data_IF_327969774279
#
_entry.id   IF_327969774279
#
_cell.length_a   1.000
_cell.length_b   1.000
_cell.length_c   1.000
_cell.angle_alpha   90.00
_cell.angle_beta   90.00
_cell.angle_gamma   90.00
#
_symmetry.space_group_name_H-M   'P 1'
#
loop_
_entity.id
_entity.type
_entity.pdbx_description
1 polymer ?
#
# COMPACT_ATOMS: atom_id res chain seq x y z
N UNK A 1 72.05 -26.20 18.52
CA UNK A 1 70.85 -25.16 18.46
C UNK A 1 69.19 -25.53 18.57
N UNK A 2 68.62 -25.50 19.24
CA UNK A 2 67.62 -26.09 19.47
C UNK A 2 65.96 -24.79 19.31
N UNK A 3 65.52 -24.84 18.15
CA UNK A 3 64.57 -23.61 18.11
C UNK A 3 63.50 -24.28 19.18
N UNK A 4 62.63 -23.60 19.76
CA UNK A 4 61.69 -23.80 21.01
C UNK A 4 60.22 -23.77 19.45
N UNK A 5 59.09 -24.38 19.90
CA UNK A 5 57.78 -25.12 19.39
C UNK A 5 57.02 -24.08 19.59
N UNK A 6 56.09 -23.80 18.68
CA UNK A 6 54.99 -23.13 19.00
C UNK A 6 54.09 -23.49 19.29
N UNK A 7 53.60 -23.28 20.90
CA UNK A 7 52.90 -23.83 22.04
C UNK A 7 50.97 -23.54 21.23
N UNK A 8 51.02 -24.98 20.55
CA UNK A 8 49.45 -24.79 19.61
C UNK A 8 48.72 -24.76 21.59
N UNK A 9 48.09 -23.15 21.37
CA UNK A 9 46.86 -22.97 22.24
C UNK A 9 45.48 -23.19 21.64
N UNK A 10 44.97 -24.65 22.75
CA UNK A 10 44.20 -25.08 22.36
C UNK A 10 42.26 -24.12 22.66
N UNK A 11 41.41 -24.11 21.90
CA UNK A 11 40.48 -23.75 22.66
C UNK A 11 39.81 -24.15 23.59
N UNK A 12 39.17 -23.68 24.87
CA UNK A 12 39.11 -24.12 25.94
C UNK A 12 37.59 -24.73 25.83
N UNK A 13 36.68 -25.13 26.99
CA UNK A 13 35.34 -25.44 26.82
C UNK A 13 34.51 -24.71 27.55
N UNK A 14 35.24 -23.52 27.89
CA UNK A 14 34.87 -22.04 28.58
C UNK A 14 34.45 -21.41 27.62
N UNK A 15 35.32 -21.45 26.00
CA UNK A 15 35.51 -20.03 25.67
C UNK A 15 34.33 -20.88 24.40
N UNK A 16 34.42 -22.28 24.25
CA UNK A 16 33.10 -22.13 23.36
C UNK A 16 32.00 -21.83 23.78
N UNK A 17 31.77 -22.31 24.93
CA UNK A 17 30.54 -21.99 25.89
C UNK A 17 30.05 -20.37 25.54
N UNK A 18 30.99 -19.46 25.74
CA UNK A 18 30.70 -18.27 26.15
C UNK A 18 30.39 -17.97 24.50
N UNK A 19 31.23 -18.48 23.20
CA UNK A 19 30.93 -17.42 21.87
C UNK A 19 29.74 -18.22 21.44
N UNK A 20 28.97 -19.45 22.11
CA UNK A 20 27.62 -19.83 21.89
C UNK A 20 26.91 -18.75 22.40
N UNK A 21 26.86 -18.28 23.64
CA UNK A 21 26.13 -18.02 25.03
C UNK A 21 25.73 -16.48 23.59
N UNK A 22 27.11 -15.98 23.49
CA UNK A 22 26.79 -14.45 22.28
C UNK A 22 26.39 -15.10 21.78
N UNK A 23 26.65 -15.75 20.77
CA UNK A 23 25.97 -16.14 19.19
C UNK A 23 24.43 -16.03 19.47
N UNK A 24 24.21 -16.64 20.60
CA UNK A 24 22.75 -17.25 20.67
C UNK A 24 21.97 -15.26 21.22
N UNK A 25 22.45 -15.15 22.17
CA UNK A 25 22.13 -13.64 22.19
C UNK A 25 22.47 -12.35 21.08
N UNK A 26 22.78 -12.54 20.30
CA UNK A 26 23.52 -11.99 19.13
C UNK A 26 22.26 -12.45 18.06
N UNK A 27 22.06 -13.74 17.84
CA UNK A 27 20.60 -13.98 16.97
C UNK A 27 19.74 -13.52 17.60
N UNK A 28 18.84 -13.51 18.99
CA UNK A 28 18.07 -13.24 19.21
C UNK A 28 17.65 -11.65 19.20
N UNK A 29 18.87 -10.72 18.99
CA UNK A 29 18.71 -9.33 18.91
C UNK A 29 18.57 -8.84 17.75
N UNK A 30 19.31 -9.62 16.68
CA UNK A 30 19.11 -9.69 15.40
C UNK A 30 18.15 -9.96 14.92
N UNK A 31 16.85 -10.80 15.18
CA UNK A 31 15.46 -10.88 14.87
C UNK A 31 14.37 -9.54 14.85
N UNK A 32 14.64 -8.98 16.60
CA UNK A 32 13.73 -8.17 16.73
C UNK A 32 13.93 -7.00 15.97
N UNK A 33 15.16 -6.43 14.98
CA UNK A 33 15.10 -5.30 14.63
C UNK A 33 15.32 -5.27 13.23
N UNK A 34 15.02 -6.78 12.87
CA UNK A 34 14.59 -6.73 11.07
C UNK A 34 13.57 -6.39 10.81
N UNK A 35 12.30 -6.61 11.98
CA UNK A 35 10.87 -6.72 12.02
C UNK A 35 10.38 -5.18 11.67
N UNK A 36 11.25 -4.62 12.29
CA UNK A 36 10.76 -2.99 12.47
C UNK A 36 11.60 -2.13 11.03
N UNK A 37 12.22 -2.74 10.11
CA UNK A 37 12.76 -1.86 8.91
C UNK A 37 12.01 -2.38 7.71
N UNK A 38 11.65 -3.93 7.64
CA UNK A 38 10.54 -4.29 7.00
C UNK A 38 9.10 -3.66 6.59
N UNK A 39 8.68 -3.72 7.77
CA UNK A 39 6.94 -3.30 7.42
C UNK A 39 7.08 -1.86 6.33
N UNK A 40 7.54 -1.02 6.83
CA UNK A 40 7.83 0.17 6.10
C UNK A 40 7.92 0.27 4.66
N UNK A 41 8.52 -0.84 4.41
CA UNK A 41 8.74 -0.88 2.41
C UNK A 41 7.53 -1.71 2.24
N UNK A 42 6.60 -2.59 2.74
CA UNK A 42 5.70 -3.35 2.65
C UNK A 42 4.10 -2.30 2.07
N UNK A 43 4.07 -1.59 3.02
CA UNK A 43 3.25 -0.39 2.89
C UNK A 43 3.17 0.90 2.23
N UNK A 44 4.64 0.98 1.84
CA UNK A 44 5.00 2.29 0.13
C UNK A 44 4.92 1.38 -0.71
N UNK A 45 4.98 0.42 -0.57
CA UNK A 45 5.16 -0.72 -2.05
C UNK A 45 3.69 -1.17 -2.39
N UNK A 46 2.72 -1.32 -1.19
CA UNK A 46 1.31 -1.32 -1.15
C UNK A 46 0.56 -0.55 -2.05
N UNK A 47 1.12 0.68 -1.63
CA UNK A 47 0.28 2.31 -1.39
C UNK A 47 0.94 2.15 -3.01
N UNK A 48 2.25 2.44 -4.06
CA UNK A 48 2.74 2.25 -4.84
C UNK A 48 1.60 1.83 -5.71
N UNK A 49 1.63 0.45 -5.89
CA UNK A 49 0.69 -0.23 -6.58
C UNK A 49 -0.17 0.16 -6.79
N UNK A 50 -0.78 0.39 -5.34
CA UNK A 50 -2.66 1.04 -5.52
C UNK A 50 -2.28 2.35 -6.78
N UNK A 51 -1.07 3.23 -6.48
CA UNK A 51 -1.45 4.19 -7.16
C UNK A 51 -1.10 3.49 -8.59
N UNK A 52 -0.03 2.65 -9.19
CA UNK A 52 -0.32 2.48 -10.24
C UNK A 52 -1.23 1.61 -10.95
N UNK A 53 -2.19 1.14 -9.98
CA UNK A 53 -3.73 0.61 -10.55
C UNK A 53 -4.11 1.86 -11.04
N UNK A 54 -4.47 3.36 -10.31
CA UNK A 54 -5.14 4.08 -10.45
C UNK A 54 -4.61 4.78 -11.97
N UNK A 55 -3.37 5.07 -12.03
CA UNK A 55 -3.09 5.85 -13.25
C UNK A 55 -3.05 4.83 -14.38
N UNK A 56 -3.50 3.57 -14.31
CA UNK A 56 -3.38 2.70 -15.27
C UNK A 56 -5.52 3.52 -16.02
N UNK A 57 -5.83 3.01 -14.52
CA UNK A 57 -7.20 3.66 -14.86
C UNK A 57 -7.62 5.26 -15.40
N UNK A 58 -7.04 5.77 -15.13
CA UNK A 58 -7.01 6.94 -15.63
C UNK A 58 -6.29 7.38 -17.03
N UNK A 59 -4.88 6.73 -17.17
CA UNK A 59 -4.74 6.65 -18.65
C UNK A 59 -5.51 5.58 -19.92
N UNK A 60 -5.96 4.84 -19.07
CA UNK A 60 -6.97 4.20 -19.82
C UNK A 60 -8.07 4.94 -20.44
N UNK A 61 -8.81 5.57 -19.34
CA UNK A 61 -10.03 6.41 -19.42
C UNK A 61 -9.44 7.36 -20.47
N UNK A 62 -8.41 8.46 -20.27
CA UNK A 62 -8.39 8.86 -21.37
C UNK A 62 -8.21 8.83 -22.85
N UNK A 63 -7.49 7.67 -22.74
CA UNK A 63 -6.90 7.18 -24.51
C UNK A 63 -8.26 6.18 -24.59
N UNK A 64 -9.11 5.94 -24.57
CA UNK A 64 -9.92 5.18 -24.94
C UNK A 64 -11.44 6.72 -24.94
N UNK A 65 -11.17 7.66 -24.22
CA UNK A 65 -12.48 8.40 -24.13
C UNK A 65 -13.94 8.03 -23.35
N UNK A 66 -13.43 7.03 -22.69
CA UNK A 66 -14.53 6.29 -21.45
C UNK A 66 -14.45 6.19 -19.99
N UNK A 67 -15.29 6.22 -19.18
CA UNK A 67 -15.24 6.36 -17.90
C UNK A 67 -14.12 4.91 -17.12
N UNK A 68 -13.45 5.04 -16.47
CA UNK A 68 -13.05 4.01 -16.18
C UNK A 68 -12.95 3.69 -14.70
N UNK A 69 -13.88 2.95 -14.03
CA UNK A 69 -13.71 2.37 -11.89
C UNK A 69 -13.03 2.08 -11.62
N UNK A 70 -12.49 2.44 -10.46
CA UNK A 70 -11.77 1.35 -9.52
C UNK A 70 -13.14 1.07 -8.51
N UNK A 71 -13.29 -0.17 -8.21
CA UNK A 71 -13.60 -0.56 -7.52
C UNK A 71 -12.61 -1.32 -5.96
N UNK A 72 -12.56 -0.48 -4.76
CA UNK A 72 -12.47 -0.93 -3.66
C UNK A 72 -13.21 -1.51 -2.65
N UNK A 73 -12.39 -2.86 -2.42
CA UNK A 73 -13.67 -3.48 -0.99
C UNK A 73 -12.86 -3.77 0.05
N UNK A 74 -12.72 -2.27 1.09
CA UNK A 74 -12.20 -1.90 2.28
C UNK A 74 -12.23 -3.16 3.11
N UNK A 75 -12.73 -4.18 3.91
CA UNK A 75 -12.85 -5.29 4.34
C UNK A 75 -12.23 -6.15 4.13
N UNK A 76 -11.88 -6.39 2.70
CA UNK A 76 -11.30 -7.73 2.25
C UNK A 76 -9.65 -7.53 1.40
N UNK A 77 -9.41 -6.32 1.77
CA UNK A 77 -8.61 -5.82 1.43
C UNK A 77 -7.95 -5.62 -0.26
N UNK A 78 -8.74 -5.63 -0.57
CA UNK A 78 -8.62 -5.49 -2.44
C UNK A 78 -9.02 -4.88 -3.75
N UNK A 79 -8.66 -4.40 -4.44
CA UNK A 79 -9.21 -3.92 -5.21
C UNK A 79 -8.87 -3.89 -6.87
N UNK A 80 -9.86 -3.74 -7.83
CA UNK A 80 -10.01 -3.47 -8.65
C UNK A 80 -10.31 -2.54 -9.88
N UNK A 81 -10.18 -2.80 -11.52
CA UNK A 81 -10.68 -1.85 -12.61
C UNK A 81 -11.77 -2.72 -13.08
N UNK A 82 -12.96 -1.76 -13.58
CA UNK A 82 -14.13 -1.72 -13.93
C UNK A 82 -13.78 -1.22 -15.30
N UNK A 83 -14.38 -1.93 -16.08
CA UNK A 83 -13.62 -1.49 -17.79
C UNK A 83 -15.24 -0.67 -18.02
N UNK A 84 -15.28 0.17 -19.29
CA UNK A 84 -16.15 0.93 -19.27
C UNK A 84 -16.96 0.00 -20.45
N UNK A 85 -16.89 -1.54 -20.89
CA UNK A 85 -17.18 -2.44 -21.23
C UNK A 85 -17.55 -3.66 -20.61
N UNK A 86 -19.11 -4.41 -21.29
CA UNK A 86 -19.17 -5.59 -20.86
C UNK A 86 -17.98 -6.61 -21.49
N UNK A 87 -18.21 -8.26 -21.18
CA UNK A 87 -17.23 -9.36 -21.29
C UNK A 87 -17.30 -9.62 -22.37
N UNK A 88 -17.98 -9.07 -23.68
CA UNK A 88 -17.89 -9.37 -25.26
C UNK A 88 -17.14 -7.87 -25.66
N UNK A 89 -16.52 -7.45 -24.94
CA UNK A 89 -16.01 -5.92 -25.75
C UNK A 89 -16.85 -4.85 -26.01
N UNK A 90 -18.27 -4.93 -25.66
CA UNK A 90 -19.44 -3.93 -26.13
C UNK A 90 -19.58 -2.66 -24.98
N UNK A 91 -20.02 -1.74 -25.14
CA UNK A 91 -20.31 -0.92 -23.91
C UNK A 91 -21.24 -1.26 -22.86
N UNK A 92 -20.53 -1.11 -21.54
CA UNK A 92 -21.70 -1.97 -20.71
C UNK A 92 -22.86 -1.14 -20.32
N UNK A 93 -23.96 -1.32 -20.34
CA UNK A 93 -25.66 -0.83 -20.12
C UNK A 93 -25.87 -0.66 -18.52
N UNK A 94 -25.65 -1.30 -17.91
CA UNK A 94 -25.54 -1.07 -16.81
C UNK A 94 -24.13 -1.73 -15.73
N UNK A 95 -23.96 -0.78 -14.29
CA UNK A 95 -22.44 -0.98 -13.90
C UNK A 95 -22.73 -2.63 -13.77
N UNK A 96 -23.54 -3.25 -13.30
CA UNK A 96 -23.42 -4.78 -12.67
C UNK A 96 -22.79 -5.33 -14.14
N UNK A 97 -22.72 -5.00 -15.69
CA UNK A 97 -22.99 -5.55 -16.34
C UNK A 97 -20.77 -5.72 -17.35
N UNK A 98 -20.66 -4.73 -16.05
CA UNK A 98 -19.17 -4.10 -16.51
C UNK A 98 -17.69 -5.54 -16.60
N UNK A 99 -17.48 -5.33 -17.30
CA UNK A 99 -16.57 -6.83 -17.31
C UNK A 99 -15.28 -5.89 -15.99
N UNK A 100 -14.23 -6.77 -15.36
CA UNK A 100 -13.62 -6.20 -14.47
C UNK A 100 -11.95 -6.77 -15.04
N UNK A 101 -11.13 -6.23 -14.09
CA UNK A 101 -9.49 -7.02 -14.22
C UNK A 101 -9.97 -8.12 -13.16
N UNK A 102 -8.70 -8.34 -12.91
CA UNK A 102 -8.50 -9.18 -12.00
C UNK A 102 -7.98 -8.11 -10.81
N UNK A 103 -8.59 -9.34 -9.66
CA UNK A 103 -8.87 -8.83 -8.11
C UNK A 103 -7.10 -8.48 -7.86
N UNK A 104 -6.28 -7.12 -7.43
CA UNK A 104 -5.15 -7.14 -6.91
C UNK A 104 -5.65 -7.37 -5.11
N UNK A 105 -4.65 -7.98 -4.34
CA UNK A 105 -4.80 -7.93 -2.29
C UNK A 105 -3.95 -7.11 -2.00
N UNK A 106 -3.98 -6.17 -1.28
CA UNK A 106 -2.89 -5.61 -0.30
C UNK A 106 -2.16 -6.61 0.02
N UNK A 107 -0.54 -6.61 0.55
CA UNK A 107 0.35 -7.61 1.00
C UNK A 107 -0.23 -7.83 2.56
N UNK A 108 -0.19 -9.11 3.06
CA UNK A 108 0.10 -9.29 4.22
C UNK A 108 -0.04 -8.52 5.10
N UNK A 109 -0.54 -7.97 6.25
CA UNK A 109 -0.15 -6.95 7.54
C UNK A 109 -0.57 -5.25 6.48
N UNK A 110 -0.83 -5.06 5.91
CA UNK A 110 -1.51 -3.98 5.62
C UNK A 110 -3.03 -4.23 5.08
N UNK A 111 -3.62 -2.95 5.38
CA UNK A 111 -5.06 -2.87 5.26
C UNK A 111 -5.79 -1.68 4.61
N UNK A 112 -7.37 -1.05 4.49
CA UNK A 112 -7.55 -0.72 4.41
C UNK A 112 -8.24 0.34 5.83
N UNK A 113 -7.96 0.86 6.13
CA UNK A 113 -8.26 1.51 7.64
C UNK A 113 -9.66 2.50 7.04
N UNK A 114 -9.49 2.71 6.05
CA UNK A 114 -10.68 4.02 5.21
C UNK A 114 -10.17 4.58 4.12
N UNK A 115 -11.36 5.04 3.77
CA UNK A 115 -11.22 6.28 2.90
C UNK A 115 -12.10 6.99 2.67
N UNK A 116 -11.71 8.44 2.61
CA UNK A 116 -12.47 9.68 2.65
C UNK A 116 -12.40 11.19 1.68
N UNK A 117 -13.60 11.13 0.78
CA UNK A 117 -13.86 11.95 0.41
C UNK A 117 -13.29 13.57 0.11
N UNK A 118 -13.23 14.30 -0.38
CA UNK A 118 -12.87 15.58 0.24
C UNK A 118 -14.72 16.16 0.66
N UNK A 119 -15.76 15.41 -0.16
CA UNK A 119 -16.72 16.17 -0.36
C UNK A 119 -18.23 15.40 0.73
N UNK A 120 -17.21 14.33 1.37
CA UNK A 120 -18.19 13.05 1.74
C UNK A 120 -17.79 12.61 3.30
N UNK A 121 -18.68 12.02 3.75
CA UNK A 121 -18.63 10.88 4.92
C UNK A 121 -16.82 10.29 4.90
N UNK A 122 -16.52 10.09 6.27
CA UNK A 122 -15.24 8.91 6.49
C UNK A 122 -16.20 7.84 6.13
N UNK A 123 -15.35 6.79 5.40
CA UNK A 123 -15.90 5.10 5.19
C UNK A 123 -14.97 4.35 5.46
N UNK A 124 -15.17 3.30 6.45
CA UNK A 124 -14.35 2.18 7.03
C UNK A 124 -14.13 0.63 6.47
N UNK A 125 -16.04 0.56 5.69
CA UNK A 125 -16.34 -0.68 5.53
C UNK A 125 -17.14 0.00 4.12
N UNK A 126 -17.36 -1.42 3.33
CA UNK A 126 -18.08 -1.88 2.22
C UNK A 126 -17.13 -1.17 0.82
N UNK A 127 -18.22 -1.06 -0.24
CA UNK A 127 -17.36 -0.48 -1.63
C UNK A 127 -17.08 0.82 -1.60
N UNK A 128 -16.03 0.78 -2.13
CA UNK A 128 -15.65 1.98 -2.63
C UNK A 128 -15.63 1.91 -3.87
N UNK A 129 -16.60 3.38 -4.68
CA UNK A 129 -15.98 3.32 -6.00
C UNK A 129 -15.24 4.69 -6.07
N UNK A 130 -14.41 4.45 -7.23
CA UNK A 130 -13.38 5.91 -7.37
C UNK A 130 -13.64 6.07 -9.11
N UNK A 131 -14.50 6.56 -9.92
CA UNK A 131 -14.13 7.00 -11.51
C UNK A 131 -13.21 8.32 -11.72
N UNK A 132 -12.42 7.63 -12.74
CA UNK A 132 -11.51 8.16 -13.60
C UNK A 132 -12.21 8.57 -14.84
N UNK A 133 -12.89 9.86 -15.29
CA UNK A 133 -13.76 10.59 -16.27
C UNK A 133 -12.80 10.44 -17.51
N UNK A 134 -12.93 10.93 -18.91
CA UNK A 134 -12.35 10.65 -20.40
C UNK A 134 -11.52 11.81 -20.43
N UNK A 135 -11.45 12.91 -19.53
CA UNK A 135 -10.70 13.76 -19.33
C UNK A 135 -9.38 13.13 -18.73
N UNK A 136 -9.15 12.32 -17.48
CA UNK A 136 -8.60 11.45 -16.63
C UNK A 136 -8.74 12.50 -15.36
N UNK A 137 -9.74 13.32 -14.96
CA UNK A 137 -10.32 13.48 -13.48
C UNK A 137 -10.70 12.56 -13.30
N UNK A 138 -10.88 13.10 -11.87
CA UNK A 138 -11.56 11.67 -10.34
C UNK A 138 -12.14 12.65 -9.54
N UNK A 139 -12.72 12.10 -8.45
CA UNK A 139 -13.25 12.61 -7.17
C UNK A 139 -12.02 13.20 -6.24
N UNK A 140 -11.57 13.78 -5.68
CA UNK A 140 -10.57 13.86 -4.33
C UNK A 140 -10.97 13.22 -3.55
N UNK A 141 -10.46 12.34 -3.25
CA UNK A 141 -10.41 11.15 -2.49
C UNK A 141 -8.75 10.48 -1.91
N UNK A 142 -9.07 10.55 -0.26
CA UNK A 142 -8.33 9.97 0.16
C UNK A 142 -7.62 8.36 1.32
N UNK A 143 -7.10 7.69 1.02
CA UNK A 143 -7.15 6.41 1.26
C UNK A 143 -6.44 6.08 2.34
N UNK A 144 -6.63 5.67 3.47
CA UNK A 144 -5.78 5.29 4.68
C UNK A 144 -4.94 3.80 4.40
N UNK A 145 -3.93 3.69 4.41
CA UNK A 145 -3.40 2.32 4.54
C UNK A 145 -3.02 2.34 5.95
N UNK A 146 -3.34 1.31 6.72
CA UNK A 146 -2.68 0.91 8.00
C UNK A 146 -1.48 -0.24 7.93
N UNK A 147 -0.88 -0.54 8.78
CA UNK A 147 -0.08 -1.49 8.94
C UNK A 147 0.48 -2.04 9.95
N UNK A 148 0.30 -3.24 10.25
CA UNK A 148 0.63 -3.92 11.66
C UNK A 148 1.83 -3.44 12.28
N UNK A 149 2.87 -3.50 11.47
CA UNK A 149 3.93 -2.67 12.24
C UNK A 149 4.01 -1.33 13.56
N UNK A 150 2.73 -0.82 13.33
CA UNK A 150 2.89 0.03 14.53
C UNK A 150 2.45 1.35 13.74
N UNK A 151 1.45 2.37 14.87
CA UNK A 151 0.97 3.71 14.67
C UNK A 151 1.71 4.48 13.68
N UNK A 152 3.02 3.92 13.54
CA UNK A 152 4.23 5.31 12.67
C UNK A 152 3.90 4.81 11.65
N UNK A 153 2.89 4.17 10.83
CA UNK A 153 3.39 3.81 9.59
C UNK A 153 1.98 4.29 8.64
N UNK A 154 1.19 4.90 9.14
CA UNK A 154 -0.52 5.43 8.35
C UNK A 154 0.46 5.86 6.86
N UNK A 155 -0.45 5.40 5.90
CA UNK A 155 -0.10 6.14 4.87
C UNK A 155 -1.28 7.04 4.11
N UNK A 156 -1.34 7.67 3.23
CA UNK A 156 -2.36 8.10 2.87
C UNK A 156 -2.04 7.77 1.16
N UNK A 157 -3.06 7.37 0.52
CA UNK A 157 -3.18 7.87 -1.11
C UNK A 157 -3.84 8.48 -1.08
N UNK A 158 -3.43 9.78 -1.82
CA UNK A 158 -4.47 10.63 -2.35
C UNK A 158 -4.44 10.95 -3.82
N UNK A 159 -5.88 10.99 -4.19
CA UNK A 159 -6.33 11.46 -5.55
C UNK A 159 -6.49 12.42 -5.39
N UNK A 160 -6.34 13.27 -6.79
CA UNK A 160 -6.70 15.03 -6.93
C UNK A 160 -8.06 15.05 -7.82
N UNK A 161 -8.48 15.70 -6.97
CA UNK A 161 -10.27 15.99 -7.82
C UNK A 161 -10.71 16.69 -9.12
N UNK A 162 -9.32 17.01 -9.89
CA UNK A 162 -9.18 17.94 -11.02
C UNK A 162 -8.28 16.46 -12.36
N UNK A 163 -7.15 16.37 -11.91
CA UNK A 163 -5.83 15.91 -12.78
C UNK A 163 -6.11 14.00 -12.56
N UNK A 164 -6.95 13.28 -11.35
CA UNK A 164 -6.81 12.32 -11.15
C UNK A 164 -5.82 11.66 -10.88
N UNK A 165 -4.65 12.64 -10.35
CA UNK A 165 -3.27 12.36 -9.92
C UNK A 165 -3.68 11.40 -8.77
N UNK A 166 -2.49 10.78 -8.18
CA UNK A 166 -2.42 9.86 -7.34
C UNK A 166 -0.85 9.73 -6.65
N UNK A 167 -0.91 10.31 -5.57
CA UNK A 167 0.50 10.37 -4.48
C UNK A 167 0.18 9.99 -3.01
N UNK A 168 1.31 9.13 -2.66
CA UNK A 168 1.23 8.58 -1.90
C UNK A 168 1.82 9.80 -0.24
N UNK A 169 1.12 10.24 0.66
CA UNK A 169 1.33 10.71 1.81
C UNK A 169 1.72 10.18 3.02
N UNK A 170 3.08 10.67 3.51
CA UNK A 170 3.31 9.89 4.84
C UNK A 170 2.79 10.47 5.63
N UNK A 171 2.04 9.00 6.77
CA UNK A 171 0.86 9.72 7.97
C UNK A 171 -0.34 9.51 7.41
N UNK A 172 -1.50 9.91 8.24
CA UNK A 172 -2.68 10.37 8.47
C UNK A 172 -3.18 11.84 7.84
N UNK A 173 -3.42 11.82 6.88
CA UNK A 173 -3.71 13.19 6.14
C UNK A 173 -5.45 13.46 5.81
N UNK A 174 -6.15 14.10 6.27
CA UNK A 174 -7.36 14.80 5.87
C UNK A 174 -7.29 15.59 4.54
N UNK A 175 -8.88 15.47 4.19
CA UNK A 175 -8.93 16.78 3.53
C UNK A 175 -8.88 18.20 3.97
N UNK A 176 -8.31 18.94 3.17
CA UNK A 176 -8.55 20.23 3.76
C UNK A 176 -9.74 20.74 4.38
N UNK A 177 -9.91 21.30 5.22
CA UNK A 177 -11.06 21.48 5.52
C UNK A 177 -11.58 23.27 4.94
N UNK A 178 -12.43 22.98 3.51
CA UNK A 178 -12.60 24.03 2.52
C UNK A 178 -13.37 24.97 3.81
N UNK A 179 -13.43 26.29 4.33
CA UNK A 179 -13.48 27.03 4.97
C UNK A 179 -14.55 27.82 3.96
N UNK A 180 -15.70 28.63 4.79
CA UNK A 180 -16.45 29.50 3.47
C UNK A 180 -15.84 30.34 3.22
N UNK A 181 -14.79 31.01 3.70
CA UNK A 181 -13.32 32.03 3.26
C UNK A 181 -12.90 32.18 1.98
N UNK A 182 -13.09 30.40 1.15
CA UNK A 182 -12.58 30.15 0.04
C UNK A 182 -13.39 30.12 -1.22
N UNK A 183 -14.88 30.73 -1.42
CA UNK A 183 -15.34 30.68 -2.05
C UNK A 183 -16.04 32.74 -2.33
#
# INVERSE_FOLDING_TARGET
MRRPRPRRAGFTLIEISVVVVIAALLVTTATVNLDRVLPSSRGESAARELLSTFDLARTSAVAQGRTYTVEILLEEDRYRILLPTDADGRPARAPEDRAALEWHRLPDGVHFAGVQPAGGEYQERGVYRLDFDLYGGADELYIHLDNEAGEGYALTARVIGLTGQAQVIQGHALPPLVSEADF
#
